data_IF_512007041560
#
_entry.id   IF_512007041560
#
_cell.length_a   1.000
_cell.length_b   1.000
_cell.length_c   1.000
_cell.angle_alpha   90.00
_cell.angle_beta   90.00
_cell.angle_gamma   90.00
#
_symmetry.space_group_name_H-M   'P 1'
#
loop_
_entity.id
_entity.type
_entity.pdbx_description
1 polymer ?
#
# COMPACT_ATOMS: atom_id res chain seq x y z
N UNK A 1 2.86 13.19 6.75
CA UNK A 1 3.59 12.90 5.42
C UNK A 1 3.23 13.92 4.48
N UNK A 2 3.91 13.84 3.93
CA UNK A 2 3.45 13.78 1.54
C UNK A 2 3.37 12.69 1.10
N UNK A 3 1.77 12.56 0.89
CA UNK A 3 1.69 11.02 -0.13
C UNK A 3 2.28 10.66 -1.21
N UNK A 4 1.98 12.13 -2.07
CA UNK A 4 2.37 12.02 -3.38
C UNK A 4 3.73 12.94 -3.77
N UNK A 5 5.07 12.13 -3.49
CA UNK A 5 6.29 13.10 -4.04
C UNK A 5 6.01 13.02 -5.70
N UNK A 6 7.53 13.76 -6.23
CA UNK A 6 7.88 13.58 -7.15
C UNK A 6 7.96 12.48 -7.82
N UNK A 7 8.84 11.61 -6.85
CA UNK A 7 9.34 10.37 -7.64
C UNK A 7 8.23 9.32 -7.37
N UNK A 8 6.83 9.46 -6.66
CA UNK A 8 5.49 9.12 -7.25
C UNK A 8 4.62 9.17 -8.33
N UNK A 9 4.82 10.93 -8.44
CA UNK A 9 4.27 11.29 -9.83
C UNK A 9 4.80 11.08 -10.83
N UNK A 10 6.19 10.73 -11.16
CA UNK A 10 6.98 10.13 -11.98
C UNK A 10 6.69 9.03 -12.45
N UNK A 11 6.75 7.55 -11.01
CA UNK A 11 6.04 6.47 -11.51
C UNK A 11 4.38 6.30 -11.87
N UNK A 12 3.57 7.48 -11.75
CA UNK A 12 2.18 7.20 -12.26
C UNK A 12 2.26 7.58 -13.83
N UNK A 13 3.42 8.54 -14.10
CA UNK A 13 3.72 8.70 -15.86
C UNK A 13 4.21 7.39 -16.03
N UNK A 14 4.93 6.61 -15.67
CA UNK A 14 5.69 5.32 -16.11
C UNK A 14 4.82 4.23 -16.69
N UNK A 15 3.69 4.44 -15.86
CA UNK A 15 2.61 3.16 -16.23
C UNK A 15 1.11 3.70 -16.86
N UNK A 16 1.23 5.00 -17.01
CA UNK A 16 0.33 5.79 -18.32
C UNK A 16 -0.58 4.70 -19.20
N UNK A 17 0.50 4.27 -19.79
CA UNK A 17 -0.34 3.49 -21.32
C UNK A 17 -0.28 2.23 -20.60
N UNK A 18 -0.01 1.36 -19.76
CA UNK A 18 -0.58 0.70 -19.26
C UNK A 18 -2.20 0.47 -18.69
N UNK A 19 -2.21 1.35 -18.33
CA UNK A 19 -3.32 1.27 -17.60
C UNK A 19 -4.85 0.94 -18.53
N UNK A 20 -5.52 0.11 -17.91
CA UNK A 20 -6.79 -0.45 -18.70
C UNK A 20 -7.93 0.13 -17.34
N UNK A 21 -9.13 0.17 -18.27
CA UNK A 21 -10.24 0.57 -17.58
C UNK A 21 -10.63 -0.62 -16.26
N UNK A 22 -10.61 -1.99 -17.39
CA UNK A 22 -10.83 -3.40 -16.88
C UNK A 22 -10.17 -4.26 -15.81
N UNK A 23 -8.59 -3.78 -16.03
CA UNK A 23 -7.67 -4.00 -15.17
C UNK A 23 -6.75 -3.13 -14.99
N UNK A 24 -7.33 -2.24 -13.83
CA UNK A 24 -5.76 -1.19 -13.51
C UNK A 24 -5.02 -1.54 -12.76
N UNK A 25 -3.66 -1.02 -13.05
CA UNK A 25 -2.60 -1.06 -12.52
C UNK A 25 -2.26 -0.07 -11.32
N UNK A 26 -2.31 -0.81 -10.22
CA UNK A 26 -1.77 0.25 -9.27
C UNK A 26 -0.12 0.63 -8.91
N UNK A 27 -0.08 1.33 -8.99
CA UNK A 27 1.35 2.04 -8.89
C UNK A 27 1.87 2.60 -7.35
N UNK A 28 0.55 3.25 -6.20
CA UNK A 28 1.33 3.30 -5.49
C UNK A 28 -0.29 2.74 -4.64
N UNK A 29 0.10 2.67 -2.92
CA UNK A 29 -0.71 2.25 -2.08
C UNK A 29 -0.58 3.06 -0.74
N UNK A 30 -1.55 3.33 -0.27
CA UNK A 30 -1.34 3.98 0.71
C UNK A 30 -2.27 3.48 1.80
N UNK A 31 -1.83 3.45 3.08
CA UNK A 31 -2.81 2.97 4.02
C UNK A 31 -3.01 3.40 5.70
N UNK A 32 -4.08 2.96 5.89
CA UNK A 32 -3.98 3.43 7.26
C UNK A 32 -3.76 2.40 8.92
N UNK A 33 -2.41 3.20 9.46
CA UNK A 33 -1.96 2.41 9.95
C UNK A 33 -2.47 1.93 11.26
N UNK A 34 -3.21 2.59 11.67
CA UNK A 34 -3.92 2.13 12.71
C UNK A 34 -5.72 1.48 12.43
N UNK A 35 -6.02 1.28 11.00
CA UNK A 35 -7.16 0.56 10.66
C UNK A 35 -6.86 -0.46 9.42
N UNK A 36 -8.22 -1.08 8.82
CA UNK A 36 -8.20 -1.57 7.61
C UNK A 36 -8.16 -0.77 6.39
N UNK A 37 -8.48 0.39 6.70
CA UNK A 37 -8.72 1.26 5.20
C UNK A 37 -7.34 0.81 4.23
N UNK A 38 -7.54 0.67 2.82
CA UNK A 38 -6.17 1.01 2.05
C UNK A 38 -6.52 1.63 0.80
N UNK A 39 -5.90 2.12 0.09
CA UNK A 39 -5.68 2.72 -0.86
C UNK A 39 -5.36 2.38 -2.11
N UNK A 40 -5.05 2.06 -3.34
CA UNK A 40 -4.49 1.47 -4.48
C UNK A 40 -4.56 2.20 -5.35
N UNK A 41 -3.75 3.54 -5.88
CA UNK A 41 -3.74 4.11 -6.96
C UNK A 41 -3.39 3.62 -7.85
N UNK A 42 -4.27 3.84 -9.13
CA UNK A 42 -3.80 3.48 -10.52
C UNK A 42 -3.23 4.37 -10.71
N UNK A 43 -4.09 5.80 -11.01
CA UNK A 43 -3.88 7.16 -11.73
C UNK A 43 -3.72 8.18 -10.99
N UNK A 44 -3.31 9.44 -11.14
CA UNK A 44 -3.11 10.48 -10.75
C UNK A 44 -3.41 11.87 -11.32
N UNK A 45 -4.13 12.60 -11.07
CA UNK A 45 -4.45 13.77 -11.82
C UNK A 45 -3.95 15.45 -10.81
N UNK A 46 -2.83 16.01 -11.27
CA UNK A 46 -1.77 16.64 -10.48
C UNK A 46 -2.89 18.35 -10.41
N UNK A 47 -4.16 17.99 -11.29
CA UNK A 47 -4.51 19.60 -11.01
C UNK A 47 -5.91 19.40 -9.96
N UNK A 48 -6.59 18.17 -9.48
CA UNK A 48 -7.26 17.97 -8.64
C UNK A 48 -6.96 17.11 -8.21
N UNK A 49 -5.52 16.92 -7.58
CA UNK A 49 -5.00 16.52 -6.40
C UNK A 49 -6.13 14.95 -5.81
N UNK A 50 -6.39 14.40 -7.30
CA UNK A 50 -6.83 13.26 -7.06
C UNK A 50 -6.37 11.88 -7.36
N UNK A 51 -6.88 10.68 -6.97
CA UNK A 51 -6.12 10.00 -7.51
C UNK A 51 -7.40 8.89 -8.10
N UNK A 52 -7.50 8.06 -8.81
CA UNK A 52 -8.66 6.52 -9.51
C UNK A 52 -8.03 5.46 -8.90
N UNK A 53 -8.44 4.94 -7.89
CA UNK A 53 -7.86 3.04 -7.86
C UNK A 53 -9.29 2.95 -6.89
N UNK A 54 -8.42 1.59 -6.16
CA UNK A 54 -9.20 0.40 -5.37
C UNK A 54 -8.64 0.42 -4.11
N UNK A 55 -10.46 0.98 -3.34
CA UNK A 55 -10.56 1.14 -1.65
C UNK A 55 -10.95 0.16 -1.57
N UNK A 56 -10.31 -0.41 -0.28
CA UNK A 56 -10.93 -1.86 0.59
C UNK A 56 -10.65 -1.40 1.96
N UNK A 57 -11.52 -2.07 3.18
CA UNK A 57 -11.04 -2.30 4.03
C UNK A 57 -12.27 -1.75 4.83
N UNK A 58 -13.04 -0.94 4.28
CA UNK A 58 -14.49 -0.21 4.66
C UNK A 58 -15.71 -0.91 4.48
N UNK A 59 -17.11 -0.45 4.25
CA UNK A 59 -17.69 -1.15 4.11
C UNK A 59 -18.40 -2.30 3.20
N UNK A 60 -17.68 -1.56 1.68
CA UNK A 60 -17.29 -1.95 0.87
C UNK A 60 -15.75 -1.82 0.07
N UNK A 61 -15.95 -2.81 -0.67
CA UNK A 61 -14.87 -2.93 -1.73
C UNK A 61 -15.14 -1.51 -3.04
N UNK A 62 -14.56 -0.77 -3.29
CA UNK A 62 -14.85 -0.06 -4.62
C UNK A 62 -13.73 0.26 -5.25
N UNK A 63 -14.21 0.52 -6.68
CA UNK A 63 -12.92 1.27 -7.41
C UNK A 63 -13.85 2.48 -7.98
N UNK A 64 -12.82 3.62 -7.50
CA UNK A 64 -13.56 4.92 -7.59
C UNK A 64 -12.07 6.33 -7.33
N UNK A 65 -12.82 7.39 -7.69
CA UNK A 65 -11.62 8.45 -7.25
C UNK A 65 -12.02 8.62 -5.78
N UNK A 66 -10.42 9.30 -4.72
CA UNK A 66 -9.92 9.90 -4.19
C UNK A 66 -9.26 11.09 -3.98
N UNK A 67 -9.55 11.80 -2.98
CA UNK A 67 -8.52 13.21 -2.83
C UNK A 67 -7.03 12.42 -2.03
N UNK A 68 -6.13 13.40 -2.18
CA UNK A 68 -5.00 12.82 -1.71
C UNK A 68 -5.15 14.11 -0.60
N UNK A 69 -5.33 15.12 -0.65
CA UNK A 69 -5.68 16.41 0.13
C UNK A 69 -6.54 15.69 1.60
N UNK A 70 -7.82 14.97 1.08
CA UNK A 70 -8.41 14.28 1.87
C UNK A 70 -7.76 13.45 3.16
N UNK A 71 -6.77 12.35 2.26
CA UNK A 71 -6.12 11.36 3.25
C UNK A 71 -4.85 12.38 3.89
N UNK A 72 -4.37 12.77 3.35
CA UNK A 72 -3.48 13.90 3.76
C UNK A 72 -3.89 14.64 5.33
N UNK A 73 -4.91 15.17 5.16
CA UNK A 73 -5.98 15.88 6.32
C UNK A 73 -6.38 15.10 7.19
N UNK A 74 -6.56 13.31 7.05
CA UNK A 74 -7.40 13.02 7.83
C UNK A 74 -6.30 12.61 9.19
N UNK A 75 -6.65 12.94 10.60
CA UNK A 75 -6.35 12.93 11.97
C UNK A 75 -6.58 11.38 12.12
N UNK A 76 -5.67 10.28 12.72
CA UNK A 76 -6.08 9.24 12.95
C UNK A 76 -5.59 9.13 14.61
N UNK A 77 -6.44 8.11 15.08
CA UNK A 77 -5.79 7.73 16.31
C UNK A 77 -4.88 7.64 17.22
N UNK A 78 -3.79 8.35 18.37
CA UNK A 78 -2.63 8.95 18.22
C UNK A 78 -1.78 9.47 17.40
N UNK A 79 -2.41 10.54 16.77
CA UNK A 79 -1.68 12.07 16.16
C UNK A 79 -0.82 10.97 14.56
N UNK A 80 -1.47 9.82 14.54
CA UNK A 80 -0.72 9.49 13.32
C UNK A 80 -1.54 9.87 12.06
N UNK A 81 -1.08 9.72 10.96
CA UNK A 81 -1.69 9.93 9.47
C UNK A 81 -1.75 8.59 8.40
N UNK A 82 -2.53 8.76 7.76
CA UNK A 82 -2.61 8.13 6.42
C UNK A 82 -0.90 8.01 5.75
N UNK A 83 -0.02 6.37 5.76
CA UNK A 83 1.06 6.60 4.80
C UNK A 83 1.15 5.90 3.44
N UNK A 84 2.26 6.36 3.13
CA UNK A 84 2.31 5.44 1.96
C UNK A 84 3.30 4.57 1.64
N UNK A 85 2.88 3.15 1.33
CA UNK A 85 3.88 1.64 1.43
C UNK A 85 4.63 2.23 0.15
N UNK A 86 6.07 2.14 0.81
CA UNK A 86 7.33 2.93 0.08
C UNK A 86 7.84 1.48 -0.47
N UNK A 87 7.87 0.05 -0.06
CA UNK A 87 8.18 -0.97 -0.63
C UNK A 87 7.04 -1.44 -1.98
N UNK A 88 5.89 -0.75 -2.13
CA UNK A 88 5.03 -1.56 -2.96
C UNK A 88 5.23 -1.79 -4.31
N UNK A 89 5.22 -3.33 -4.32
CA UNK A 89 5.71 -3.11 -6.06
C UNK A 89 3.67 -3.05 -7.09
N UNK A 90 4.04 -2.71 -8.15
CA UNK A 90 3.51 -2.65 -8.74
C UNK A 90 2.49 -3.27 -9.25
N UNK A 91 1.13 -3.18 -9.66
CA UNK A 91 0.08 -4.49 -9.31
C UNK A 91 -1.08 -4.31 -10.13
N UNK A 92 -1.94 -5.66 -11.01
CA UNK A 92 -3.26 -5.27 -11.24
C UNK A 92 -4.08 -5.86 -10.71
N UNK A 93 -5.44 -5.08 -10.51
CA UNK A 93 -6.50 -5.40 -10.15
C UNK A 93 -6.70 -6.95 -9.87
N UNK A 94 -6.76 -7.80 -10.77
CA UNK A 94 -6.43 -9.69 -11.22
C UNK A 94 -5.62 -10.17 -9.88
N UNK A 95 -4.13 -9.39 -10.14
CA UNK A 95 -3.26 -9.64 -9.47
C UNK A 95 -3.68 -9.55 -7.50
N UNK A 96 -4.76 -8.49 -7.26
CA UNK A 96 -4.63 -7.62 -6.06
C UNK A 96 -5.82 -8.44 -5.22
N UNK A 97 -6.56 -9.05 -6.58
CA UNK A 97 -7.92 -9.69 -6.28
C UNK A 97 -8.15 -11.26 -6.14
N UNK A 98 -7.17 -11.34 -6.75
CA UNK A 98 -7.21 -13.15 -6.86
C UNK A 98 -7.15 -13.81 -5.50
N UNK A 99 -7.52 -15.55 -5.18
CA UNK A 99 -7.19 -15.67 -3.81
C UNK A 99 -5.69 -16.32 -4.23
N UNK A 100 -5.03 -16.52 -5.00
CA UNK A 100 -3.64 -17.11 -5.06
C UNK A 100 -2.87 -16.09 -5.09
N UNK A 101 -3.21 -14.59 -5.23
CA UNK A 101 -2.22 -13.80 -4.55
C UNK A 101 -2.35 -13.54 -3.05
N UNK A 102 -3.80 -13.82 -2.14
CA UNK A 102 -4.12 -13.73 -0.74
C UNK A 102 -3.12 -15.19 0.03
N UNK A 103 -3.21 -16.27 -0.94
CA UNK A 103 -2.43 -17.17 -0.57
C UNK A 103 -0.69 -17.03 -0.59
N UNK A 104 -0.28 -16.09 -1.67
CA UNK A 104 1.07 -15.88 -1.98
C UNK A 104 1.54 -15.00 -0.67
N UNK A 105 1.06 -14.04 -0.60
CA UNK A 105 1.13 -13.22 0.48
C UNK A 105 1.02 -13.44 1.85
N UNK A 106 0.02 -14.04 1.97
CA UNK A 106 0.10 -15.04 3.69
C UNK A 106 1.19 -15.83 4.43
N UNK A 107 1.55 -16.27 3.00
CA UNK A 107 2.92 -17.44 2.55
C UNK A 107 4.26 -16.47 3.03
N UNK A 108 4.14 -14.93 2.03
CA UNK A 108 5.42 -14.23 2.45
C UNK A 108 5.83 -13.55 3.70
N UNK A 109 4.36 -13.36 4.30
CA UNK A 109 4.14 -12.69 5.72
C UNK A 109 4.62 -14.01 7.06
N UNK A 110 4.19 -14.56 6.37
CA UNK A 110 4.75 -15.99 7.09
C UNK A 110 6.04 -16.70 7.32
N UNK A 111 6.88 -16.18 6.39
CA UNK A 111 8.51 -16.53 6.31
C UNK A 111 8.87 -15.21 6.86
N UNK A 112 8.55 -13.98 6.60
CA UNK A 112 8.99 -13.19 7.26
C UNK A 112 9.63 -13.00 8.74
N UNK A 113 7.91 -13.45 8.86
CA UNK A 113 7.91 -13.73 10.91
C UNK A 113 8.67 -14.82 11.37
N UNK A 114 8.48 -16.02 10.63
CA UNK A 114 9.86 -16.94 11.09
C UNK A 114 11.06 -16.65 10.83
N UNK A 115 11.60 -15.66 10.20
CA UNK A 115 13.04 -15.16 10.02
C UNK A 115 13.29 -14.38 11.27
N UNK A 116 12.13 -12.90 11.50
CA UNK A 116 12.37 -12.56 12.12
C UNK A 116 13.07 -12.97 13.97
N UNK A 117 11.58 -13.90 13.70
CA UNK A 117 12.20 -14.46 15.30
C UNK A 117 13.07 -15.56 14.86
N UNK A 118 13.89 -16.15 14.01
CA UNK A 118 15.05 -16.73 14.35
C UNK A 118 16.38 -15.67 14.69
N UNK A 119 16.48 -14.33 13.98
CA UNK A 119 16.95 -13.81 14.26
C UNK A 119 17.25 -12.87 15.90
N UNK A 120 15.66 -12.50 16.79
CA UNK A 120 15.92 -12.66 17.79
C UNK A 120 16.59 -13.70 18.58
N UNK A 121 16.46 -14.79 18.23
CA UNK A 121 16.80 -15.42 19.18
C UNK A 121 18.45 -15.88 19.33
N UNK A 122 19.09 -15.88 17.77
CA UNK A 122 20.22 -15.66 17.99
C UNK A 122 20.74 -14.15 18.72
N UNK A 123 20.61 -13.45 18.50
CA UNK A 123 20.61 -11.99 19.75
C UNK A 123 20.78 -12.91 20.83
N UNK A 124 19.85 -12.90 21.76
CA UNK A 124 19.42 -12.98 22.63
C UNK A 124 20.84 -13.97 23.22
N UNK A 125 20.81 -15.30 22.53
CA UNK A 125 22.03 -16.24 22.96
C UNK A 125 23.53 -15.40 23.20
N UNK A 126 23.25 -14.27 22.22
CA UNK A 126 24.78 -13.96 22.27
C UNK A 126 25.45 -12.98 23.48
N UNK A 127 24.14 -12.11 23.95
CA UNK A 127 24.01 -11.52 25.25
C UNK A 127 24.38 -12.32 26.62
N UNK A 128 24.10 -13.92 26.02
CA UNK A 128 24.25 -14.79 27.43
C UNK A 128 25.66 -15.14 27.74
N UNK A 129 26.32 -14.83 26.45
CA UNK A 129 27.80 -15.92 26.07
C UNK A 129 29.11 -14.60 26.64
N UNK A 130 28.10 -13.67 26.77
CA UNK A 130 29.45 -12.60 27.61
C UNK A 130 29.48 -12.27 29.08
#
# INVERSE_FOLDING_TARGET
MKLITPEIEARFKEFEEEQTPENPIFVAKFFNPVGSQTWYASTYDPKSNTCYGYVTGMAYDELGYFSIDELEALKLPYGVRIERDEFFDVMSLDLLTSQETKMKVKIKEKREAELQEINSKNNQNQDLER
#
